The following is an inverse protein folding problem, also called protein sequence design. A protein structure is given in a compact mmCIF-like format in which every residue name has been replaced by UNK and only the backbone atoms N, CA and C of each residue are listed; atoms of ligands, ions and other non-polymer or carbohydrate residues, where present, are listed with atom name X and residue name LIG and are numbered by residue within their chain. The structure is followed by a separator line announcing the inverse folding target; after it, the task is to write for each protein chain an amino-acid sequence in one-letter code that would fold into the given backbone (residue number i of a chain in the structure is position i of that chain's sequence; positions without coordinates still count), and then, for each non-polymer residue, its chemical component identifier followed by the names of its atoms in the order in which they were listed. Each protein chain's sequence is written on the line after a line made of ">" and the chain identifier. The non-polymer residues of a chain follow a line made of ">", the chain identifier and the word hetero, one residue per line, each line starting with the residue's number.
data_IF_874663469980
#
_entry.id   IF_874663469980
#
_cell.length_a   1.000
_cell.length_b   1.000
_cell.length_c   1.000
_cell.angle_alpha   90.00
_cell.angle_beta   90.00
_cell.angle_gamma   90.00
#
_symmetry.space_group_name_H-M   'P 1'
#
loop_
_entity.id
_entity.type
_entity.pdbx_description
1 polymer ?
#
# COMPACT_ATOMS: atom_id res chain seq x y z
N UNK A 1 27.95 -6.34 -7.03
CA UNK A 1 26.55 -7.44 -6.61
C UNK A 1 25.64 -7.34 -7.67
N UNK A 2 25.18 -5.92 -7.91
CA UNK A 2 24.17 -5.34 -8.86
C UNK A 2 24.21 -5.62 -9.86
N UNK A 3 24.92 -6.10 -10.44
CA UNK A 3 24.95 -6.41 -11.96
C UNK A 3 24.45 -7.92 -11.91
N UNK A 4 24.43 -8.67 -10.72
CA UNK A 4 23.65 -10.23 -11.05
C UNK A 4 21.92 -9.87 -10.88
N UNK A 5 21.71 -8.62 -10.56
CA UNK A 5 20.44 -8.87 -9.79
C UNK A 5 19.16 -8.16 -11.08
N UNK A 6 20.13 -6.94 -11.73
CA UNK A 6 19.09 -5.95 -12.39
C UNK A 6 19.82 -6.31 -13.71
N UNK A 7 19.21 -5.73 -14.69
CA UNK A 7 19.31 -5.55 -16.67
C UNK A 7 19.96 -4.09 -16.62
N UNK A 8 21.18 -3.25 -16.26
CA UNK A 8 21.34 -1.81 -15.88
C UNK A 8 20.77 -1.51 -14.76
N UNK A 9 21.46 -1.51 -13.56
CA UNK A 9 20.80 -0.91 -12.12
C UNK A 9 20.30 0.52 -12.37
N UNK A 10 20.94 1.51 -13.01
CA UNK A 10 20.93 3.24 -13.09
C UNK A 10 19.49 3.20 -13.42
N UNK A 11 19.11 2.78 -14.76
CA UNK A 11 17.53 3.13 -15.34
C UNK A 11 16.83 2.58 -14.83
N UNK A 12 16.69 1.05 -14.02
CA UNK A 12 15.92 0.42 -13.13
C UNK A 12 15.38 1.25 -11.82
N UNK A 13 16.29 1.44 -11.16
CA UNK A 13 15.95 2.26 -9.79
C UNK A 13 15.39 3.76 -10.22
N UNK A 14 16.10 4.48 -10.95
CA UNK A 14 15.72 5.57 -11.40
C UNK A 14 13.99 5.49 -12.11
N UNK A 15 13.56 4.81 -12.90
CA UNK A 15 12.31 4.38 -13.55
C UNK A 15 10.98 3.75 -12.27
N UNK A 16 11.79 3.18 -11.50
CA UNK A 16 11.15 2.35 -9.80
C UNK A 16 10.87 3.96 -9.08
N UNK A 17 11.47 4.64 -8.98
CA UNK A 17 11.22 5.71 -8.16
C UNK A 17 10.35 6.68 -8.80
N UNK A 18 10.49 7.02 -9.88
CA UNK A 18 10.09 8.35 -10.87
C UNK A 18 8.02 7.27 -10.58
N UNK A 19 8.16 5.91 -11.34
CA UNK A 19 6.76 5.50 -11.10
C UNK A 19 6.45 5.19 -9.88
N UNK A 20 6.89 4.88 -8.35
CA UNK A 20 6.23 4.91 -7.39
C UNK A 20 6.01 6.64 -6.88
N UNK A 21 6.83 7.31 -7.15
CA UNK A 21 6.11 9.06 -6.91
C UNK A 21 4.84 8.87 -7.93
N UNK A 22 4.89 8.99 -9.34
CA UNK A 22 3.52 9.05 -9.45
C UNK A 22 2.57 8.34 -9.05
N UNK A 23 2.35 7.19 -8.74
CA UNK A 23 1.50 6.55 -8.40
C UNK A 23 1.15 6.60 -6.76
N UNK A 24 1.95 7.12 -6.04
CA UNK A 24 1.56 7.87 -4.46
C UNK A 24 1.41 9.09 -4.85
N UNK A 25 1.59 10.16 -5.57
CA UNK A 25 0.70 11.24 -6.13
C UNK A 25 -0.30 11.15 -6.56
N UNK A 26 -0.58 9.76 -7.11
CA UNK A 26 -2.29 9.32 -8.43
C UNK A 26 -2.94 9.33 -7.14
N UNK A 27 -2.26 9.18 -6.14
CA UNK A 27 -3.62 8.66 -4.90
C UNK A 27 -3.69 9.43 -4.39
N UNK A 28 -2.65 9.76 -4.04
CA UNK A 28 -3.00 11.27 -2.66
C UNK A 28 -3.75 12.10 -3.07
N UNK A 29 -3.47 12.76 -4.99
CA UNK A 29 -4.29 13.65 -5.20
C UNK A 29 -5.80 13.36 -5.13
N UNK A 30 -6.48 13.02 -5.15
CA UNK A 30 -7.59 12.58 -4.96
C UNK A 30 -7.94 11.10 -6.19
N UNK A 31 -7.25 10.30 -6.41
CA UNK A 31 -7.07 9.13 -7.27
C UNK A 31 -7.96 8.35 -6.18
N UNK A 32 -8.16 7.73 -5.01
CA UNK A 32 -8.20 6.77 -4.53
C UNK A 32 -9.81 7.58 -3.46
N UNK A 33 -9.97 8.89 -3.59
CA UNK A 33 -11.47 9.38 -3.47
C UNK A 33 -12.00 9.44 -4.97
N UNK A 34 -11.69 9.33 -5.94
CA UNK A 34 -12.45 9.22 -6.98
C UNK A 34 -12.91 7.81 -6.96
N UNK A 35 -12.14 6.95 -6.94
CA UNK A 35 -12.46 5.70 -7.21
C UNK A 35 -13.06 5.13 -6.44
N UNK A 36 -13.34 5.53 -4.87
CA UNK A 36 -14.37 5.15 -3.80
C UNK A 36 -15.57 6.16 -4.17
N UNK A 37 -15.98 7.17 -5.00
CA UNK A 37 -16.60 7.57 -5.56
C UNK A 37 -17.89 7.28 -6.70
N UNK A 38 -16.69 6.48 -7.50
CA UNK A 38 -17.34 5.70 -8.30
C UNK A 38 -17.99 4.12 -8.06
N UNK A 39 -17.13 3.47 -7.45
CA UNK A 39 -17.67 2.24 -6.87
C UNK A 39 -18.43 2.44 -5.48
N UNK A 40 -18.86 3.22 -5.34
CA UNK A 40 -20.12 3.68 -4.46
C UNK A 40 -19.61 3.18 -3.28
N UNK A 41 -18.61 3.26 -2.41
CA UNK A 41 -17.80 3.22 -0.99
C UNK A 41 -18.24 4.24 -0.13
N UNK A 42 -19.14 3.99 0.16
CA UNK A 42 -19.62 5.22 1.28
C UNK A 42 -20.10 4.88 2.13
N UNK A 43 -20.00 3.67 2.44
CA UNK A 43 -20.76 2.71 3.64
C UNK A 43 -19.05 2.96 5.08
N UNK A 44 -19.58 3.69 6.10
CA UNK A 44 -18.72 3.73 7.30
C UNK A 44 -18.05 2.49 7.42
N UNK A 45 -16.37 2.93 7.63
CA UNK A 45 -15.11 1.83 7.70
C UNK A 45 -15.62 1.36 9.09
N UNK A 46 -16.26 0.36 9.33
CA UNK A 46 -16.48 -0.73 10.19
C UNK A 46 -15.29 -0.79 11.33
N UNK A 47 -15.13 -0.30 12.53
CA UNK A 47 -14.02 -0.20 13.59
C UNK A 47 -13.46 -1.57 13.62
N UNK A 48 -13.77 -2.60 13.28
CA UNK A 48 -13.79 -4.16 13.29
C UNK A 48 -13.07 -4.83 12.12
N UNK A 49 -12.41 -5.99 12.45
CA UNK A 49 -11.86 -6.71 11.06
C UNK A 49 -12.47 -6.41 9.61
N UNK A 50 -13.77 -6.10 9.75
CA UNK A 50 -14.14 -5.76 8.22
C UNK A 50 -14.02 -4.63 7.92
N UNK A 51 -13.15 -4.09 8.28
CA UNK A 51 -12.15 -2.61 7.17
C UNK A 51 -11.48 -3.56 6.29
N UNK A 52 -10.68 -4.66 6.32
CA UNK A 52 -10.12 -5.23 5.91
C UNK A 52 -10.85 -5.62 4.07
N UNK A 53 -11.61 -6.30 4.69
CA UNK A 53 -13.03 -6.41 3.29
C UNK A 53 -13.62 -5.44 3.03
N UNK A 54 -13.49 -3.83 3.39
CA UNK A 54 -14.37 -2.91 3.10
C UNK A 54 -13.90 -2.59 1.25
N UNK A 55 -14.49 -2.43 0.52
CA UNK A 55 -14.41 -1.93 -0.63
C UNK A 55 -13.40 -1.03 -1.11
N UNK A 56 -13.07 -0.29 -0.05
CA UNK A 56 -12.36 1.03 -0.12
C UNK A 56 -10.90 0.51 0.01
N UNK A 57 -10.81 -0.79 0.77
CA UNK A 57 -9.34 -1.25 1.21
C UNK A 57 -9.40 -2.19 0.01
N UNK A 58 -10.18 -2.97 -0.62
CA UNK A 58 -10.09 -3.82 -1.89
C UNK A 58 -9.65 -2.94 -3.39
N UNK A 59 -10.24 -1.65 -3.46
CA UNK A 59 -9.78 -1.06 -4.87
C UNK A 59 -8.30 -0.64 -4.09
N UNK A 60 -8.02 -0.47 -3.27
CA UNK A 60 -6.70 -0.17 -3.15
C UNK A 60 -5.39 -1.24 -3.29
N UNK A 61 -6.13 -2.37 -2.79
CA UNK A 61 -5.72 -3.56 -3.19
C UNK A 61 -5.27 -4.37 -4.80
N UNK A 62 -6.53 -3.69 -5.43
CA UNK A 62 -6.28 -3.86 -6.63
C UNK A 62 -5.58 -2.87 -7.16
N UNK A 63 -5.67 -1.17 -7.52
CA UNK A 63 -5.01 -0.24 -7.62
C UNK A 63 -3.40 -0.41 -7.26
N UNK A 64 -3.14 -1.30 -6.24
CA UNK A 64 -1.41 -1.10 -5.95
C UNK A 64 -1.22 -2.45 -6.98
N UNK A 65 -1.68 -3.57 -6.98
CA UNK A 65 -1.56 -4.66 -7.64
C UNK A 65 -1.97 -4.68 -9.29
N UNK A 66 -2.20 -3.61 -9.83
CA UNK A 66 -1.91 -3.07 -11.22
C UNK A 66 -0.76 -2.30 -11.21
N UNK A 67 -0.97 -1.00 -10.47
CA UNK A 67 0.86 -0.59 -10.37
C UNK A 67 1.89 -1.45 -10.11
N UNK A 68 1.78 -2.38 -9.91
CA UNK A 68 2.89 -3.22 -9.53
C UNK A 68 3.12 -4.08 -10.51
N UNK A 69 1.79 -4.50 -10.98
CA UNK A 69 1.56 -5.77 -12.36
C UNK A 69 2.40 -4.82 -13.08
N UNK A 70 1.95 -3.81 -13.97
CA UNK A 70 1.96 -3.21 -14.65
C UNK A 70 3.89 -2.51 -15.01
N UNK A 71 4.09 -2.10 -13.78
CA UNK A 71 5.88 -1.65 -13.53
C UNK A 71 6.81 -3.02 -13.81
N UNK A 72 6.11 -4.31 -13.17
CA UNK A 72 7.24 -5.79 -13.42
C UNK A 72 6.88 -6.07 -14.67
N UNK A 73 5.53 -6.04 -15.83
CA UNK A 73 5.57 -6.62 -17.07
C UNK A 73 6.14 -5.49 -17.95
N UNK A 74 6.08 -4.43 -18.08
CA UNK A 74 7.30 -3.71 -18.96
C UNK A 74 8.39 -3.56 -18.52
N UNK A 75 9.37 -4.03 -17.48
CA UNK A 75 10.52 -5.20 -17.33
C UNK A 75 10.38 -6.16 -17.58
N UNK A 76 9.53 -6.68 -17.22
CA UNK A 76 9.80 -8.10 -18.32
C UNK A 76 9.46 -8.31 -19.32
N UNK A 77 9.54 -7.14 -20.51
CA UNK A 77 9.36 -7.47 -21.89
C UNK A 77 11.00 -6.87 -22.52
N UNK A 78 11.43 -5.70 -21.46
CA UNK A 78 12.53 -4.91 -21.85
C UNK A 78 13.87 -5.47 -21.74
N UNK A 79 13.47 -6.34 -20.54
CA UNK A 79 15.05 -7.13 -20.45
C UNK A 79 14.93 -8.35 -19.24
N UNK A 80 14.28 -9.90 -20.40
CA UNK A 80 13.91 -10.69 -19.40
C UNK A 80 15.16 -11.45 -18.35
N UNK A 81 14.57 -11.04 -17.19
CA UNK A 81 16.24 -11.87 -16.06
C UNK A 81 15.62 -12.53 -15.08
N UNK A 82 16.07 -13.45 -15.25
CA UNK A 82 15.63 -14.53 -14.02
C UNK A 82 15.16 -14.52 -12.30
N UNK A 83 16.30 -13.58 -11.67
CA UNK A 83 16.46 -12.92 -10.36
C UNK A 83 15.69 -11.62 -10.57
N UNK A 84 14.78 -11.06 -11.49
CA UNK A 84 13.86 -9.86 -11.46
C UNK A 84 12.46 -10.19 -11.13
N UNK A 85 11.97 -11.72 -10.67
CA UNK A 85 10.79 -11.94 -10.21
C UNK A 85 11.28 -11.73 -8.97
N UNK A 86 12.45 -11.91 -8.31
CA UNK A 86 12.63 -11.80 -6.77
C UNK A 86 12.99 -10.59 -6.52
N UNK A 87 13.66 -9.76 -7.47
CA UNK A 87 13.92 -8.40 -6.96
C UNK A 87 12.35 -7.39 -6.95
N UNK A 88 11.96 -7.21 -8.06
CA UNK A 88 10.76 -6.28 -8.21
C UNK A 88 8.76 -6.67 -7.41
N UNK A 89 9.13 -8.14 -7.69
CA UNK A 89 7.97 -8.72 -7.05
C UNK A 89 8.03 -8.76 -5.25
N UNK A 90 9.37 -9.34 -4.74
CA UNK A 90 9.85 -9.35 -3.62
C UNK A 90 10.07 -7.90 -2.97
N UNK A 91 10.53 -7.36 -3.59
CA UNK A 91 10.82 -5.65 -2.70
C UNK A 91 9.21 -5.53 -2.87
N UNK A 92 8.47 -5.14 -4.18
CA UNK A 92 6.87 -5.26 -3.91
C UNK A 92 6.19 -5.39 -2.68
N UNK A 93 5.86 -7.00 -2.16
CA UNK A 93 5.66 -7.57 -1.44
C UNK A 93 5.95 -7.08 -0.02
N UNK A 94 7.01 -6.90 0.29
CA UNK A 94 7.93 -6.18 1.62
C UNK A 94 7.38 -4.52 1.93
N UNK A 95 7.10 -3.47 0.86
CA UNK A 95 6.18 -2.18 0.63
C UNK A 95 4.93 -2.81 1.32
N UNK A 96 4.29 -3.48 0.62
CA UNK A 96 2.71 -3.79 0.86
C UNK A 96 2.24 -4.46 2.44
N UNK A 97 3.39 -5.56 2.53
CA UNK A 97 3.64 -6.18 4.14
C UNK A 97 3.96 -4.95 5.15
N UNK A 98 4.76 -3.86 5.21
CA UNK A 98 5.31 -2.68 5.96
C UNK A 98 3.76 -2.15 5.82
N UNK A 99 3.29 -1.54 4.78
CA UNK A 99 2.00 -0.99 4.92
C UNK A 99 1.15 -1.96 5.66
N UNK A 100 0.33 -2.85 5.47
CA UNK A 100 -0.41 -3.79 6.13
C UNK A 100 -0.23 -4.12 7.25
N UNK A 101 0.98 -4.03 7.86
CA UNK A 101 1.50 -4.16 9.37
C UNK A 101 1.01 -2.59 10.01
N UNK A 102 1.48 -1.80 9.43
CA UNK A 102 0.52 -0.31 9.99
C UNK A 102 -0.94 -0.84 10.01
N UNK A 103 -1.45 -0.74 9.39
CA UNK A 103 -2.88 -0.71 9.03
C UNK A 103 -3.38 -1.65 10.14
N UNK A 104 -2.97 -3.00 10.51
CA UNK A 104 -2.88 -3.87 11.50
C UNK A 104 -2.85 -3.24 13.01
N UNK A 105 -1.78 -2.13 13.02
CA UNK A 105 -1.72 -1.81 14.44
C UNK A 105 -2.63 -0.36 14.63
N UNK A 106 -2.82 0.02 13.13
CA UNK A 106 -4.52 0.78 13.77
C UNK A 106 -5.51 0.16 14.31
N UNK A 107 -5.65 -1.07 13.61
CA UNK A 107 -7.11 -1.47 13.99
C UNK A 107 -6.59 -1.96 15.23
N UNK A 108 -6.03 -2.98 15.39
CA UNK A 108 -5.89 -2.98 16.68
C UNK A 108 -5.45 -1.90 17.71
N UNK A 109 -5.21 -0.80 17.80
CA UNK A 109 -5.02 0.32 18.50
C UNK A 109 -6.49 0.45 18.77
N UNK A 110 -7.76 0.72 17.78
CA UNK A 110 -8.40 1.39 17.64
C UNK A 110 -9.19 0.34 18.76
N UNK A 111 -8.93 -0.97 18.97
CA UNK A 111 -9.48 -2.07 19.46
C UNK A 111 -9.17 -1.98 20.93
N UNK A 112 -8.05 -1.95 21.04
CA UNK A 112 -7.55 -1.62 22.86
C UNK A 112 -7.80 -0.32 23.23
N UNK A 113 -8.22 0.86 22.45
CA UNK A 113 -8.77 2.06 22.97
C UNK A 113 -9.93 2.17 23.50
N UNK A 114 -10.92 1.88 23.64
CA UNK A 114 -12.03 2.12 24.43
C UNK A 114 -11.50 1.19 25.93
N UNK A 115 -10.77 0.42 25.91
CA UNK A 115 -10.24 -0.21 27.24
C UNK A 115 -9.62 0.45 28.11
N UNK A 116 -8.91 1.70 27.34
CA UNK A 116 -8.05 2.94 28.04
C UNK A 116 -9.06 3.90 28.50
N UNK A 117 -9.90 4.00 28.25
CA UNK A 117 -11.15 5.15 27.72
C UNK A 117 -11.75 4.96 29.01
N UNK A 118 -12.06 3.66 29.85
CA UNK A 118 -12.27 3.22 30.79
C UNK A 118 -12.14 3.99 32.15
N UNK A 119 -11.10 4.30 31.93
CA UNK A 119 -10.38 4.96 33.46
C UNK A 119 -10.58 6.26 33.42
N UNK A 120 -10.99 6.93 34.37
CA UNK A 120 -11.31 8.37 34.19
C UNK A 120 -10.11 9.09 34.43
N UNK A 121 -9.35 8.45 34.74
CA UNK A 121 -7.52 9.90 34.74
C UNK A 121 -7.12 9.71 33.92
N UNK A 122 -7.56 9.26 32.42
CA UNK A 122 -6.79 9.23 30.61
C UNK A 122 -7.66 10.36 30.58
N UNK A 123 -8.64 11.16 30.62
CA UNK A 123 -9.38 12.40 30.02
C UNK A 123 -8.77 13.85 30.14
N UNK A 124 -7.79 13.95 30.72
CA UNK A 124 -7.00 15.47 30.91
C UNK A 124 -5.49 15.46 30.25
N UNK A 125 -5.52 14.64 29.56
CA UNK A 125 -3.95 14.93 28.85
C UNK A 125 -4.29 14.92 27.84
N UNK A 126 -5.60 15.64 26.68
CA UNK A 126 -5.62 15.72 25.49
C UNK A 126 -6.21 17.04 25.08
N UNK A 127 -6.54 18.22 26.11
CA UNK A 127 -6.66 19.45 25.67
C UNK A 127 -5.44 20.15 24.96
#
# INVERSE_FOLDING_TARGET
>A
MFKSFFPKPGPFFLSAFIWALIAVIFWQAGGGAWLTRITGATGEVPISAARFWSLSYLLFYAYYMVCVGLFALFWFVYSPHRWQYWSILGTSLIIFVTWFLVEVGVAVNAWYCPVLRSDPECAEFTA
#
